data_IF_126754898000
#
_entry.id   IF_126754898000
#
_cell.length_a   1.000
_cell.length_b   1.000
_cell.length_c   1.000
_cell.angle_alpha   90.00
_cell.angle_beta   90.00
_cell.angle_gamma   90.00
#
_symmetry.space_group_name_H-M   'P 1'
#
loop_
_entity.id
_entity.type
_entity.pdbx_description
1 polymer ?
#
# COMPACT_ATOMS: atom_id res chain seq x y z
N UNK A 1 45.61 -8.91 -15.04
CA UNK A 1 45.72 -9.38 -16.43
C UNK A 1 43.85 -9.36 -16.60
N UNK A 2 43.85 -8.15 -17.56
CA UNK A 2 42.36 -7.44 -17.82
C UNK A 2 42.28 -7.75 -19.16
N UNK A 3 40.89 -8.87 -19.58
CA UNK A 3 41.03 -9.38 -20.93
C UNK A 3 39.70 -8.27 -21.03
N UNK A 4 40.02 -7.52 -21.80
CA UNK A 4 38.80 -6.45 -22.80
C UNK A 4 38.24 -7.66 -23.36
N UNK A 5 36.90 -7.96 -23.57
CA UNK A 5 36.20 -7.99 -24.37
C UNK A 5 36.00 -7.35 -25.27
N UNK A 6 36.60 -6.97 -26.30
CA UNK A 6 36.58 -5.93 -27.76
C UNK A 6 35.64 -6.69 -28.68
N UNK A 7 34.53 -7.52 -28.45
CA UNK A 7 34.68 -8.34 -29.52
C UNK A 7 32.94 -7.98 -30.20
N UNK A 8 32.01 -7.14 -29.88
CA UNK A 8 30.96 -7.03 -30.51
C UNK A 8 30.66 -5.97 -31.74
N UNK A 9 31.66 -5.29 -32.33
CA UNK A 9 31.72 -4.67 -33.16
C UNK A 9 31.50 -4.56 -34.61
N UNK A 10 32.60 -6.14 -34.64
CA UNK A 10 33.11 -6.39 -35.92
C UNK A 10 32.37 -7.37 -37.01
N UNK A 11 31.41 -8.17 -36.01
CA UNK A 11 30.32 -9.47 -36.40
C UNK A 11 28.95 -8.57 -37.05
N UNK A 12 28.99 -6.88 -36.93
CA UNK A 12 27.63 -6.28 -37.15
C UNK A 12 28.07 -5.73 -38.36
N UNK A 13 29.10 -4.68 -38.42
CA UNK A 13 29.71 -4.58 -39.74
C UNK A 13 29.50 -5.53 -40.87
N UNK A 14 29.96 -6.83 -40.49
CA UNK A 14 30.09 -7.90 -41.04
C UNK A 14 29.13 -8.74 -42.20
N UNK A 15 28.02 -8.08 -41.52
CA UNK A 15 26.19 -8.79 -41.58
C UNK A 15 25.94 -7.65 -42.74
N UNK A 16 26.01 -6.45 -42.48
CA UNK A 16 25.52 -5.08 -43.31
C UNK A 16 26.45 -5.44 -44.89
N UNK A 17 27.86 -5.79 -44.26
CA UNK A 17 28.10 -5.88 -46.17
C UNK A 17 28.17 -6.79 -47.09
N UNK A 18 27.83 -8.24 -46.31
CA UNK A 18 27.46 -9.57 -47.08
C UNK A 18 26.45 -9.65 -48.07
N UNK A 19 25.16 -9.62 -46.95
CA UNK A 19 23.70 -9.35 -47.08
C UNK A 19 22.35 -8.67 -47.10
N UNK A 20 23.38 -7.21 -46.47
CA UNK A 20 22.19 -6.64 -46.47
C UNK A 20 22.65 -5.21 -47.80
N UNK A 21 23.46 -5.12 -48.31
CA UNK A 21 24.23 -3.95 -49.31
C UNK A 21 23.87 -4.62 -50.86
N UNK A 22 24.19 -5.78 -51.14
CA UNK A 22 23.76 -6.17 -52.66
C UNK A 22 22.34 -5.98 -52.78
N UNK A 23 21.62 -6.65 -51.70
CA UNK A 23 20.08 -6.60 -51.56
C UNK A 23 19.45 -5.45 -51.94
N UNK A 24 20.05 -4.38 -51.41
CA UNK A 24 19.95 -2.66 -51.58
C UNK A 24 19.77 -2.26 -52.69
N UNK A 25 21.12 -2.89 -53.21
CA UNK A 25 21.34 -2.17 -54.39
C UNK A 25 20.59 -2.59 -55.23
N UNK A 26 20.21 -4.33 -55.58
CA UNK A 26 19.57 -4.99 -56.52
C UNK A 26 18.24 -4.44 -56.60
N UNK A 27 17.42 -4.35 -55.04
CA UNK A 27 15.77 -4.09 -55.03
C UNK A 27 15.46 -2.85 -54.75
N UNK A 28 16.48 -1.91 -53.92
CA UNK A 28 15.85 -0.49 -53.46
C UNK A 28 16.08 0.13 -54.12
N UNK A 29 17.94 0.96 -54.60
CA UNK A 29 18.67 2.28 -55.12
C UNK A 29 18.16 2.68 -56.61
N UNK A 30 17.73 1.61 -56.99
CA UNK A 30 17.01 1.94 -58.13
C UNK A 30 15.67 2.85 -58.46
N UNK A 31 14.80 2.95 -56.94
CA UNK A 31 13.46 3.94 -56.73
C UNK A 31 14.08 4.50 -55.68
N UNK A 32 14.68 4.57 -54.94
CA UNK A 32 14.85 5.18 -53.55
C UNK A 32 16.16 5.66 -53.67
N UNK A 33 17.07 6.49 -54.78
CA UNK A 33 18.49 6.51 -54.87
C UNK A 33 18.98 7.77 -55.17
N UNK A 34 20.04 8.18 -55.83
CA UNK A 34 20.20 9.45 -56.19
C UNK A 34 19.32 9.63 -57.37
N UNK A 35 19.22 8.88 -58.56
CA UNK A 35 18.29 9.14 -60.07
C UNK A 35 16.77 9.18 -59.36
N UNK A 36 16.24 8.83 -58.54
CA UNK A 36 14.84 8.48 -58.28
C UNK A 36 14.48 7.94 -56.61
N UNK A 37 13.47 9.36 -56.45
CA UNK A 37 13.55 9.53 -55.21
C UNK A 37 11.67 8.77 -54.50
N UNK A 38 11.41 7.77 -54.73
CA UNK A 38 9.76 7.33 -54.95
C UNK A 38 9.39 7.73 -53.58
N UNK A 39 8.67 8.22 -52.87
CA UNK A 39 7.52 8.65 -51.55
C UNK A 39 9.08 9.50 -50.89
N UNK A 40 9.68 9.82 -51.56
CA UNK A 40 10.71 10.89 -51.42
C UNK A 40 11.43 10.25 -50.26
N UNK A 41 11.72 9.38 -50.24
CA UNK A 41 12.88 8.63 -49.61
C UNK A 41 14.10 8.36 -50.23
N UNK A 42 15.34 8.44 -49.54
CA UNK A 42 16.58 7.96 -50.18
C UNK A 42 17.03 7.15 -49.41
N UNK A 43 17.52 5.77 -49.59
CA UNK A 43 17.93 4.84 -49.14
C UNK A 43 19.50 4.63 -48.76
N UNK A 44 20.26 5.47 -49.77
CA UNK A 44 21.09 5.62 -50.23
C UNK A 44 22.22 6.63 -48.95
N UNK A 45 21.41 7.73 -48.58
CA UNK A 45 21.96 8.55 -47.66
C UNK A 45 21.94 8.02 -46.10
N UNK A 46 21.30 6.91 -45.52
CA UNK A 46 21.07 6.18 -44.43
C UNK A 46 22.21 5.55 -43.79
N UNK A 47 22.62 5.91 -42.59
CA UNK A 47 23.88 5.53 -42.09
C UNK A 47 24.00 3.75 -42.00
N UNK A 48 24.66 2.93 -42.21
CA UNK A 48 25.12 1.83 -42.25
C UNK A 48 25.39 1.04 -40.90
N UNK A 49 24.82 2.58 -39.89
CA UNK A 49 25.39 2.05 -38.80
C UNK A 49 23.65 1.65 -38.20
N UNK A 50 23.52 0.53 -38.47
CA UNK A 50 21.71 0.37 -38.28
C UNK A 50 21.69 -0.60 -36.68
N UNK A 51 20.54 0.24 -35.97
CA UNK A 51 19.95 -0.10 -34.55
C UNK A 51 20.88 1.15 -33.78
N UNK A 52 21.45 2.07 -34.05
CA UNK A 52 22.53 3.09 -33.60
C UNK A 52 22.19 4.36 -34.36
N UNK A 53 21.98 4.51 -35.46
CA UNK A 53 21.72 5.60 -36.46
C UNK A 53 20.04 5.34 -37.45
N UNK A 54 19.36 6.49 -37.61
CA UNK A 54 18.02 6.24 -38.55
C UNK A 54 17.27 4.78 -38.27
N UNK A 55 17.23 4.71 -37.14
CA UNK A 55 16.59 3.19 -36.80
C UNK A 55 14.96 3.19 -37.05
N UNK A 56 14.59 4.36 -37.00
CA UNK A 56 12.75 4.43 -37.62
C UNK A 56 12.78 4.50 -39.34
N UNK A 57 13.98 4.89 -39.34
CA UNK A 57 13.93 4.44 -41.01
C UNK A 57 13.87 3.04 -41.17
N UNK A 58 15.36 2.35 -40.64
CA UNK A 58 15.39 0.95 -41.00
C UNK A 58 14.14 0.47 -40.55
N UNK A 59 12.87 0.36 -39.03
CA UNK A 59 12.04 -0.47 -39.02
C UNK A 59 11.22 -0.26 -39.96
N UNK A 60 10.82 1.20 -41.12
CA UNK A 60 9.87 0.76 -41.46
C UNK A 60 10.19 0.46 -42.82
N UNK A 61 11.55 0.43 -43.45
CA UNK A 61 12.29 -0.58 -44.37
C UNK A 61 11.62 -2.11 -43.74
N UNK A 62 11.90 -2.94 -42.64
CA UNK A 62 12.08 -3.74 -42.42
C UNK A 62 9.80 -3.93 -42.70
N UNK A 63 8.95 -3.38 -42.05
CA UNK A 63 7.62 -3.09 -42.13
C UNK A 63 7.17 -3.30 -43.71
N UNK A 64 7.89 -2.54 -44.23
CA UNK A 64 7.55 -2.40 -45.99
C UNK A 64 7.96 -3.89 -47.00
N UNK A 65 9.02 -3.94 -46.61
CA UNK A 65 9.83 -5.63 -47.12
C UNK A 65 8.77 -6.65 -46.90
N UNK A 66 8.43 -6.80 -44.87
CA UNK A 66 7.70 -7.37 -44.49
C UNK A 66 6.18 -7.88 -44.81
N UNK A 67 5.79 -6.72 -44.99
CA UNK A 67 4.43 -6.89 -46.01
C UNK A 67 4.59 -6.84 -47.35
N UNK A 68 5.41 -7.49 -47.71
CA UNK A 68 5.12 -7.76 -49.43
C UNK A 68 5.26 -6.15 -50.27
N UNK A 69 4.80 -4.94 -49.80
CA UNK A 69 4.68 -3.61 -50.26
C UNK A 69 5.72 -3.62 -51.10
N UNK A 70 7.06 -3.66 -50.57
CA UNK A 70 8.48 -3.30 -51.32
C UNK A 70 9.20 -4.95 -51.74
N UNK A 71 10.05 -4.89 -53.05
CA UNK A 71 9.83 -3.49 -54.57
C UNK A 71 8.21 -4.16 -54.39
N UNK A 72 7.63 -3.09 -55.47
CA UNK A 72 5.78 -3.10 -56.02
C UNK A 72 5.83 -4.11 -56.98
N UNK A 73 4.67 -4.74 -57.03
CA UNK A 73 4.43 -5.50 -58.19
C UNK A 73 5.01 -5.87 -59.95
N UNK A 74 5.06 -4.38 -59.94
CA UNK A 74 5.44 -3.54 -61.23
C UNK A 74 7.16 -4.16 -61.70
N UNK A 75 7.74 -3.97 -61.00
CA UNK A 75 9.04 -4.43 -60.78
C UNK A 75 9.37 -6.03 -61.49
N UNK A 76 10.56 -6.28 -62.44
CA UNK A 76 10.33 -7.43 -63.26
C UNK A 76 11.66 -7.99 -62.47
N UNK A 77 12.21 -7.84 -61.38
CA UNK A 77 13.04 -8.44 -60.52
C UNK A 77 12.71 -8.45 -58.96
N UNK A 78 11.92 -9.09 -58.50
CA UNK A 78 11.61 -8.88 -57.00
C UNK A 78 12.48 -10.12 -56.22
N UNK A 79 13.00 -9.98 -55.14
CA UNK A 79 14.01 -10.86 -54.39
C UNK A 79 12.58 -11.66 -54.35
N UNK A 80 12.95 -13.14 -53.80
CA UNK A 80 11.98 -14.65 -53.00
C UNK A 80 12.16 -14.31 -51.90
N UNK A 81 10.71 -14.99 -51.57
CA UNK A 81 10.14 -14.73 -49.76
C UNK A 81 11.34 -14.86 -49.08
N UNK A 82 12.14 -16.03 -49.30
CA UNK A 82 13.62 -16.72 -47.93
C UNK A 82 15.15 -15.73 -48.05
N UNK A 83 14.60 -14.99 -49.72
CA UNK A 83 15.95 -13.90 -49.68
C UNK A 83 15.11 -12.41 -48.43
N UNK A 84 13.81 -12.21 -48.98
CA UNK A 84 13.31 -10.85 -47.91
C UNK A 84 13.32 -11.39 -46.33
N UNK A 85 13.34 -12.93 -46.15
CA UNK A 85 13.04 -13.18 -45.10
C UNK A 85 14.15 -13.18 -44.30
N UNK A 86 15.74 -13.23 -44.86
CA UNK A 86 16.96 -13.43 -44.62
C UNK A 86 17.07 -11.91 -44.33
N UNK A 87 17.03 -11.15 -44.82
CA UNK A 87 17.47 -9.52 -44.77
C UNK A 87 16.29 -8.86 -43.69
N UNK A 88 15.23 -8.69 -43.65
CA UNK A 88 14.31 -8.87 -42.59
C UNK A 88 14.75 -9.19 -41.23
N UNK A 89 15.35 -10.47 -40.64
CA UNK A 89 16.15 -11.29 -39.58
C UNK A 89 17.32 -10.63 -39.30
N UNK A 90 18.19 -10.36 -40.78
CA UNK A 90 19.41 -9.21 -40.39
C UNK A 90 19.15 -8.04 -40.07
N UNK A 91 18.40 -7.19 -40.47
CA UNK A 91 17.84 -6.35 -39.78
C UNK A 91 17.54 -5.98 -38.29
N UNK A 92 16.78 -7.15 -38.29
CA UNK A 92 15.71 -6.74 -36.79
C UNK A 92 16.80 -7.03 -35.94
N UNK A 93 17.64 -8.29 -36.37
CA UNK A 93 19.13 -8.27 -35.22
C UNK A 93 19.89 -7.45 -34.84
N UNK A 94 20.42 -6.72 -36.05
CA UNK A 94 21.21 -5.00 -35.64
C UNK A 94 20.35 -4.09 -34.82
N UNK A 95 19.22 -3.99 -35.39
CA UNK A 95 18.23 -2.93 -34.70
C UNK A 95 18.38 -3.10 -33.07
N UNK A 96 18.11 -4.64 -33.19
CA UNK A 96 17.97 -5.09 -31.17
C UNK A 96 19.21 -5.20 -30.49
N UNK A 97 20.55 -5.37 -31.51
CA UNK A 97 21.85 -5.10 -30.71
C UNK A 97 21.96 -4.07 -30.34
N UNK A 98 21.69 -3.03 -31.41
CA UNK A 98 21.95 -1.40 -31.23
C UNK A 98 21.28 -1.14 -29.91
N UNK A 99 19.88 -1.35 -29.98
CA UNK A 99 18.93 -1.24 -28.12
C UNK A 99 19.82 -1.40 -27.16
N UNK A 100 20.30 -2.85 -27.61
CA UNK A 100 20.98 -3.47 -25.98
C UNK A 100 22.67 -2.39 -25.99
N UNK A 101 23.28 -2.29 -27.11
CA UNK A 101 24.43 -1.50 -26.90
C UNK A 101 23.95 -0.11 -26.65
N UNK A 102 22.79 1.01 -27.15
CA UNK A 102 22.23 1.80 -26.42
C UNK A 102 21.99 2.38 -24.67
N UNK A 103 21.30 1.12 -24.58
CA UNK A 103 20.97 0.81 -23.23
C UNK A 103 22.22 0.92 -22.40
N UNK A 104 23.06 -0.35 -22.92
CA UNK A 104 24.72 -0.42 -21.99
C UNK A 104 25.48 0.82 -22.08
N UNK A 105 25.60 1.47 -22.92
CA UNK A 105 26.09 2.87 -23.17
C UNK A 105 25.08 3.88 -21.84
N UNK A 106 24.43 3.64 -21.48
CA UNK A 106 23.11 4.67 -20.77
C UNK A 106 24.15 4.70 -19.02
N UNK A 107 24.22 5.97 -18.96
CA UNK A 107 25.26 5.68 -17.60
C UNK A 107 23.51 5.12 -16.53
N UNK A 108 24.88 4.39 -15.64
CA UNK A 108 23.61 3.67 -14.08
C UNK A 108 22.95 5.09 -13.56
N UNK A 109 22.26 5.24 -14.10
CA UNK A 109 21.35 6.24 -13.24
C UNK A 109 21.15 4.99 -11.85
N UNK A 110 21.68 5.63 -10.85
CA UNK A 110 21.65 4.81 -9.66
C UNK A 110 20.94 5.93 -8.30
N UNK A 111 19.96 6.78 -8.81
CA UNK A 111 19.70 6.99 -7.68
C UNK A 111 17.94 6.34 -7.59
N UNK A 112 17.88 5.09 -7.04
CA UNK A 112 16.90 4.10 -6.69
C UNK A 112 16.07 4.79 -5.12
N UNK A 113 14.96 4.71 -5.50
CA UNK A 113 14.14 5.17 -4.37
C UNK A 113 13.93 4.38 -3.78
N UNK A 114 13.45 3.97 -2.67
CA UNK A 114 12.77 3.27 -1.78
C UNK A 114 11.71 2.33 -1.96
N UNK A 115 11.37 1.54 -2.39
CA UNK A 115 10.03 0.72 -2.18
C UNK A 115 9.32 1.26 -1.14
N UNK A 116 7.62 1.30 -1.58
CA UNK A 116 6.75 1.69 -0.42
C UNK A 116 7.31 0.73 0.68
N UNK A 117 7.58 -0.83 0.61
CA UNK A 117 7.92 -1.69 1.96
C UNK A 117 8.71 -1.04 2.54
N UNK A 118 10.06 -0.84 1.34
CA UNK A 118 11.44 0.00 2.27
C UNK A 118 11.35 0.75 3.12
N UNK A 119 10.46 1.79 2.86
CA UNK A 119 9.91 3.24 3.38
C UNK A 119 9.37 2.78 4.41
N UNK A 120 8.08 1.87 4.82
CA UNK A 120 7.58 1.87 5.46
C UNK A 120 8.19 0.83 6.66
N UNK A 121 9.33 -0.10 6.22
CA UNK A 121 10.19 -0.58 7.46
C UNK A 121 11.17 0.63 8.11
N UNK A 122 11.78 1.41 7.33
CA UNK A 122 12.89 2.55 7.36
C UNK A 122 12.61 3.09 8.67
N UNK A 123 11.20 4.06 8.30
CA UNK A 123 10.13 4.65 9.15
C UNK A 123 9.98 3.78 10.38
N UNK A 124 9.40 2.91 10.55
CA UNK A 124 9.64 2.25 11.84
C UNK A 124 10.43 2.00 12.72
N UNK A 125 12.04 1.35 12.02
CA UNK A 125 12.86 1.15 12.37
C UNK A 125 13.56 2.08 12.75
N UNK A 126 13.77 3.73 12.62
CA UNK A 126 13.70 5.29 12.89
C UNK A 126 13.26 5.58 14.03
N UNK A 127 11.57 5.61 13.68
CA UNK A 127 11.31 6.34 14.79
C UNK A 127 10.01 5.16 15.62
N UNK A 128 9.67 4.04 15.05
CA UNK A 128 8.64 3.58 15.74
C UNK A 128 7.35 3.82 15.03
N UNK A 129 6.83 4.26 14.63
CA UNK A 129 5.83 4.28 14.00
C UNK A 129 5.09 3.75 12.68
N UNK A 130 4.35 3.12 12.82
CA UNK A 130 3.46 2.22 11.68
C UNK A 130 2.96 3.09 10.68
N UNK A 131 3.36 3.03 9.36
CA UNK A 131 2.77 3.74 8.16
C UNK A 131 2.16 2.78 7.21
N UNK A 132 0.98 3.24 6.84
CA UNK A 132 0.49 2.22 5.88
C UNK A 132 0.42 3.09 4.91
N UNK A 133 1.03 2.57 3.51
CA UNK A 133 1.76 3.15 2.20
C UNK A 133 0.34 3.05 1.21
N UNK A 134 -0.43 1.99 1.91
CA UNK A 134 -1.20 1.86 0.83
C UNK A 134 -2.87 2.32 0.97
N UNK A 135 -2.61 3.26 2.21
CA UNK A 135 -3.78 3.98 2.90
C UNK A 135 -4.52 5.02 1.35
N UNK A 136 -5.51 5.67 0.88
CA UNK A 136 -5.84 6.86 0.16
C UNK A 136 -5.00 7.92 0.93
N UNK A 137 -4.05 8.48 -0.49
CA UNK A 137 -3.60 9.57 -0.27
C UNK A 137 -1.65 9.20 0.23
N UNK A 138 -1.61 7.66 -0.03
CA UNK A 138 -0.34 7.37 0.82
C UNK A 138 1.18 7.63 -0.87
N UNK A 139 1.96 6.72 -0.67
CA UNK A 139 2.91 6.36 -1.51
C UNK A 139 2.60 5.76 -2.70
N UNK A 140 3.28 6.13 -3.99
CA UNK A 140 2.66 5.76 -5.41
C UNK A 140 3.18 4.16 -4.96
N UNK A 141 2.83 3.84 -6.00
CA UNK A 141 2.87 1.82 -6.29
C UNK A 141 4.11 1.69 -7.16
N UNK A 142 5.16 0.80 -6.39
CA UNK A 142 6.08 0.24 -7.40
C UNK A 142 5.82 -0.42 -8.67
N UNK A 143 6.28 -0.03 -9.19
CA UNK A 143 6.82 -0.93 -10.53
C UNK A 143 6.48 -2.23 -10.89
N UNK A 144 5.89 -3.34 -10.60
CA UNK A 144 6.24 -5.02 -10.92
C UNK A 144 6.54 -4.91 -12.51
N UNK A 145 7.74 -5.12 -12.57
CA UNK A 145 8.66 -6.10 -13.92
C UNK A 145 8.75 -7.63 -13.66
N UNK A 146 8.13 -8.70 -14.37
CA UNK A 146 8.35 -9.30 -14.35
C UNK A 146 8.28 -10.60 -12.82
N UNK A 147 7.82 -9.80 -12.23
CA UNK A 147 7.04 -10.62 -10.93
C UNK A 147 8.49 -9.97 -9.46
N UNK A 148 8.84 -9.33 -9.95
CA UNK A 148 10.29 -8.83 -8.95
C UNK A 148 9.95 -7.04 -8.84
N UNK A 149 10.01 -6.79 -7.84
CA UNK A 149 9.25 -5.63 -7.02
C UNK A 149 10.90 -4.78 -6.66
N UNK A 150 11.78 -5.28 -6.68
CA UNK A 150 13.43 -4.89 -6.74
C UNK A 150 14.15 -4.46 -8.25
N UNK A 151 13.88 -3.93 -8.91
CA UNK A 151 14.51 -3.72 -9.58
C UNK A 151 15.15 -2.04 -9.88
N UNK A 152 16.31 -2.04 -9.34
CA UNK A 152 16.42 -0.60 -9.10
C UNK A 152 16.39 0.46 -10.48
N UNK A 153 17.07 -0.09 -11.76
CA UNK A 153 16.30 0.61 -12.84
C UNK A 153 15.28 0.37 -13.55
N UNK A 154 13.85 0.69 -12.79
CA UNK A 154 12.49 0.85 -12.72
C UNK A 154 12.65 2.20 -11.75
N UNK A 155 12.96 1.67 -10.89
CA UNK A 155 12.47 2.45 -8.96
C UNK A 155 13.48 4.23 -9.57
N UNK A 156 12.26 4.55 -10.68
CA UNK A 156 12.40 6.01 -10.69
C UNK A 156 11.64 7.32 -9.98
N UNK A 157 12.08 8.17 -9.41
CA UNK A 157 11.80 9.04 -8.43
C UNK A 157 11.41 10.38 -9.50
N UNK A 158 10.13 10.38 -9.39
CA UNK A 158 9.44 11.72 -10.16
C UNK A 158 9.28 12.67 -9.15
N UNK A 159 8.41 13.64 -9.59
CA UNK A 159 8.42 14.99 -8.37
C UNK A 159 6.84 14.36 -7.70
N UNK A 160 6.16 13.92 -8.07
CA UNK A 160 4.93 13.31 -7.55
C UNK A 160 5.61 12.08 -6.19
N UNK A 161 6.58 11.33 -6.52
CA UNK A 161 6.76 10.49 -5.32
C UNK A 161 7.39 10.95 -4.57
N UNK A 162 8.02 12.42 -4.75
CA UNK A 162 8.70 13.09 -3.47
C UNK A 162 7.88 13.92 -2.91
N UNK A 163 6.87 14.45 -3.00
CA UNK A 163 5.45 14.90 -2.31
C UNK A 163 5.14 13.70 -1.70
N UNK A 164 4.33 13.09 -1.91
CA UNK A 164 4.51 11.78 -1.48
C UNK A 164 5.27 11.23 -0.28
N UNK A 165 6.28 11.55 -0.41
CA UNK A 165 7.67 10.92 1.13
C UNK A 165 7.50 12.11 1.45
N UNK A 166 7.47 13.22 0.93
CA UNK A 166 7.39 14.40 2.37
C UNK A 166 5.82 14.13 3.27
N UNK A 167 4.72 14.22 2.66
CA UNK A 167 3.45 13.96 3.26
C UNK A 167 3.51 12.64 3.80
N UNK A 168 4.23 12.05 3.65
CA UNK A 168 4.55 10.63 4.71
C UNK A 168 5.35 10.74 5.53
N UNK A 169 6.51 11.60 5.43
CA UNK A 169 7.14 12.07 6.73
C UNK A 169 6.67 13.32 7.82
N UNK A 170 6.04 13.93 7.17
CA UNK A 170 4.92 14.87 8.11
C UNK A 170 3.94 14.23 8.80
N UNK A 171 3.16 13.17 8.06
CA UNK A 171 2.28 12.61 9.20
C UNK A 171 2.86 11.47 10.03
N UNK A 172 4.39 10.32 10.28
CA UNK A 172 4.88 10.10 10.65
C UNK A 172 5.50 11.31 11.57
N UNK A 173 5.61 12.48 11.83
CA UNK A 173 6.41 13.15 12.58
C UNK A 173 5.55 13.96 13.05
N UNK A 174 4.52 13.59 12.83
CA UNK A 174 2.80 14.32 13.37
C UNK A 174 2.95 13.38 14.67
N UNK A 175 2.39 12.11 14.62
CA UNK A 175 2.18 11.11 15.55
C UNK A 175 3.90 10.38 15.89
N UNK A 176 5.01 11.07 16.01
CA UNK A 176 6.22 10.84 16.97
C UNK A 176 6.22 12.25 17.82
N UNK A 177 6.06 13.19 17.12
CA UNK A 177 6.35 14.73 18.07
C UNK A 177 5.03 15.07 17.78
N UNK A 178 3.68 14.70 18.78
CA UNK A 178 2.79 15.41 18.76
C UNK A 178 2.69 17.00 19.17
N UNK A 179 2.37 17.80 18.99
CA UNK A 179 2.62 19.05 19.44
C UNK A 179 1.62 19.40 20.85
N UNK A 180 0.81 18.36 20.91
CA UNK A 180 0.21 18.19 22.14
C UNK A 180 0.37 16.34 22.81
N UNK A 181 0.92 16.58 23.68
CA UNK A 181 1.19 15.14 24.78
C UNK A 181 -0.15 13.59 24.70
N UNK A 182 -0.02 13.06 23.88
CA UNK A 182 -0.97 12.36 23.57
C UNK A 182 -0.55 10.70 24.70
N UNK A 183 -1.82 10.88 25.33
CA UNK A 183 -1.79 10.38 26.59
C UNK A 183 -2.24 9.02 26.46
N UNK A 184 -2.10 7.87 27.23
CA UNK A 184 -2.61 6.52 27.14
C UNK A 184 -3.56 6.56 28.13
N UNK A 185 -4.68 5.59 27.22
CA UNK A 185 -5.69 5.47 27.71
C UNK A 185 -6.46 3.79 27.29
N UNK A 186 -7.08 3.57 28.72
CA UNK A 186 -7.34 2.49 28.59
C UNK A 186 -8.89 2.34 29.06
N UNK A 187 -10.20 2.05 27.96
CA UNK A 187 -11.50 2.57 28.16
C UNK A 187 -12.27 0.97 27.91
N UNK A 188 -13.30 0.75 28.28
CA UNK A 188 -13.87 -0.01 28.29
C UNK A 188 -15.71 0.21 28.48
N UNK A 189 -16.43 -0.04 27.34
CA UNK A 189 -17.62 0.08 27.60
C UNK A 189 -18.96 -1.25 27.25
N UNK A 190 -19.92 -1.42 27.59
CA UNK A 190 -21.09 -2.58 26.82
C UNK A 190 -21.12 -2.27 25.98
N UNK A 191 -21.76 -3.47 24.78
CA UNK A 191 -22.04 -3.14 23.65
C UNK A 191 -23.39 -2.48 23.69
N UNK A 192 -24.17 -2.40 25.13
CA UNK A 192 -25.41 -2.44 24.81
C UNK A 192 -25.93 -2.22 25.87
N UNK A 193 -26.76 -0.91 26.52
CA UNK A 193 -26.72 -0.62 28.01
C UNK A 193 -28.07 0.26 27.44
N UNK A 194 -28.82 0.07 29.05
CA UNK A 194 -30.17 0.97 28.97
C UNK A 194 -30.35 2.01 29.40
N UNK A 195 -30.66 3.02 29.25
CA UNK A 195 -30.59 4.40 30.35
C UNK A 195 -31.99 4.57 31.50
N UNK A 196 -31.67 5.26 32.21
CA UNK A 196 -33.25 5.67 33.03
C UNK A 196 -34.36 6.06 32.38
N UNK A 197 -34.16 6.56 30.92
CA UNK A 197 -35.00 7.13 30.47
C UNK A 197 -35.88 6.72 28.99
N UNK A 198 -35.44 5.48 28.95
CA UNK A 198 -35.29 4.38 28.05
C UNK A 198 -36.17 3.52 28.23
N UNK A 199 -37.47 3.01 27.25
CA UNK A 199 -37.99 1.68 27.63
C UNK A 199 -37.19 0.37 27.94
N UNK A 200 -38.57 -0.53 29.25
CA UNK A 200 -37.84 -1.30 29.84
C UNK A 200 -36.71 -0.89 30.92
N UNK A 201 -35.92 -0.24 31.40
CA UNK A 201 -35.06 0.18 32.34
C UNK A 201 -35.97 0.03 33.07
N UNK A 202 -36.66 0.06 33.98
CA UNK A 202 -37.30 -0.11 35.41
C UNK A 202 -37.66 -1.79 35.74
N UNK A 203 -38.07 -2.72 34.72
CA UNK A 203 -37.68 -4.02 34.04
C UNK A 203 -36.75 -4.46 34.50
N UNK A 204 -35.88 -4.41 33.71
CA UNK A 204 -34.63 -4.64 34.01
C UNK A 204 -34.04 -4.52 35.05
N UNK A 205 -33.90 -3.33 35.52
CA UNK A 205 -33.78 -2.75 37.16
C UNK A 205 -33.95 -3.60 38.02
N UNK A 206 -35.31 -3.64 38.46
CA UNK A 206 -36.00 -4.66 39.09
C UNK A 206 -35.80 -6.18 39.51
N UNK A 207 -35.36 -6.22 37.91
CA UNK A 207 -34.73 -7.89 37.63
C UNK A 207 -33.27 -7.81 37.71
N UNK A 208 -32.29 -6.82 38.05
CA UNK A 208 -31.04 -7.02 38.47
C UNK A 208 -30.33 -6.98 36.99
N UNK A 209 -30.91 -6.76 35.87
CA UNK A 209 -30.88 -7.48 34.47
C UNK A 209 -29.62 -6.25 33.88
N UNK A 210 -29.76 -4.95 34.25
CA UNK A 210 -29.18 -3.57 33.36
C UNK A 210 -27.32 -4.15 33.09
N UNK A 211 -26.88 -4.89 33.76
CA UNK A 211 -25.50 -4.94 33.05
C UNK A 211 -25.48 -6.13 32.60
N UNK A 212 -26.51 -6.75 32.37
CA UNK A 212 -26.32 -8.10 31.38
C UNK A 212 -26.79 -8.27 29.89
N UNK A 213 -27.33 -6.83 29.42
CA UNK A 213 -27.47 -6.25 28.57
C UNK A 213 -26.55 -6.57 27.33
N UNK A 214 -26.68 -7.53 26.41
CA UNK A 214 -25.73 -7.71 24.88
C UNK A 214 -26.08 -7.09 23.33
N UNK A 215 -25.51 -7.42 23.11
CA UNK A 215 -25.86 -7.19 21.57
C UNK A 215 -25.56 -7.85 20.89
N UNK A 216 -26.66 -9.07 20.10
CA UNK A 216 -26.46 -9.91 19.31
C UNK A 216 -26.73 -9.81 17.93
N UNK A 217 -26.06 -10.22 16.87
CA UNK A 217 -25.43 -10.28 15.40
C UNK A 217 -26.38 -11.42 14.84
N UNK A 218 -27.01 -11.79 14.18
CA UNK A 218 -28.12 -13.15 13.95
C UNK A 218 -28.66 -13.30 12.71
N UNK A 219 -27.81 -11.95 11.56
CA UNK A 219 -28.66 -12.60 10.21
C UNK A 219 -27.53 -11.46 9.49
N UNK A 220 -27.29 -11.75 7.88
CA UNK A 220 -26.51 -11.02 7.47
C UNK A 220 -27.07 -9.16 6.98
N UNK A 221 -26.43 -8.36 7.31
CA UNK A 221 -26.63 -7.06 7.10
C UNK A 221 -26.86 -6.44 8.47
N UNK A 222 -26.84 -7.16 9.47
CA UNK A 222 -26.80 -6.59 11.06
C UNK A 222 -25.14 -6.02 11.16
N UNK A 223 -25.14 -5.16 11.76
CA UNK A 223 -23.56 -4.51 12.36
C UNK A 223 -23.95 -3.63 12.98
N UNK A 224 -23.00 -3.81 14.13
CA UNK A 224 -22.60 -3.41 15.45
C UNK A 224 -21.59 -2.12 15.18
N UNK A 225 -22.28 -0.26 15.40
CA UNK A 225 -21.36 0.77 15.25
C UNK A 225 -20.49 1.33 16.30
N UNK A 226 -21.55 0.65 17.67
CA UNK A 226 -20.90 1.87 18.48
C UNK A 226 -19.44 0.90 19.26
N UNK A 227 -19.10 0.57 18.37
CA UNK A 227 -17.51 -0.23 18.49
C UNK A 227 -16.49 0.73 18.86
N UNK A 228 -16.87 2.07 19.13
CA UNK A 228 -15.05 2.60 19.83
C UNK A 228 -15.84 3.71 21.49
N UNK A 229 -14.71 2.57 22.16
CA UNK A 229 -15.39 3.64 23.26
C UNK A 229 -15.04 4.74 23.46
N UNK A 230 -14.27 5.36 22.70
CA UNK A 230 -13.67 6.90 22.46
C UNK A 230 -15.12 7.94 21.65
N UNK A 231 -16.11 7.33 21.62
CA UNK A 231 -17.04 8.30 20.96
C UNK A 231 -18.40 8.49 22.14
N UNK A 232 -18.83 10.31 21.86
CA UNK A 232 -19.59 10.62 22.11
C UNK A 232 -19.73 11.36 23.78
N UNK A 233 -18.59 11.34 23.62
CA UNK A 233 -18.15 12.44 25.26
C UNK A 233 -16.95 12.90 25.78
N UNK A 234 -16.69 14.33 25.34
CA UNK A 234 -15.18 14.97 25.61
C UNK A 234 -14.47 14.20 26.28
N UNK A 235 -14.40 13.76 27.42
CA UNK A 235 -13.60 12.91 28.05
C UNK A 235 -13.31 11.97 27.97
N UNK A 236 -13.81 11.34 26.95
CA UNK A 236 -13.57 10.19 26.48
C UNK A 236 -12.70 10.17 24.81
N UNK A 237 -12.51 11.60 24.38
CA UNK A 237 -11.92 12.20 23.15
C UNK A 237 -11.11 10.75 22.60
N UNK A 238 -10.82 10.36 21.11
CA UNK A 238 -9.57 9.71 20.69
C UNK A 238 -8.38 10.64 20.87
N UNK A 239 -7.21 10.00 22.13
CA UNK A 239 -5.97 11.03 22.31
C UNK A 239 -4.94 10.75 21.05
N UNK A 240 -5.40 10.19 20.00
CA UNK A 240 -4.24 10.71 19.06
C UNK A 240 -4.08 9.36 18.23
N UNK A 241 -3.71 9.73 16.99
CA UNK A 241 -2.68 8.02 16.12
C UNK A 241 -2.00 7.51 16.61
N UNK A 242 -1.90 6.30 16.56
CA UNK A 242 -0.73 4.88 16.92
C UNK A 242 -0.91 3.74 17.26
N UNK A 243 -0.87 3.04 17.61
CA UNK A 243 -0.88 1.57 18.26
C UNK A 243 -1.94 1.31 18.96
N UNK A 244 -3.06 0.79 18.54
CA UNK A 244 -4.63 0.29 19.93
C UNK A 244 -4.09 -1.04 19.85
N UNK A 245 -4.44 -1.30 21.00
CA UNK A 245 -5.02 -2.89 21.19
C UNK A 245 -6.64 -2.84 21.53
N UNK A 246 -7.36 -3.54 20.54
CA UNK A 246 -8.92 -4.04 20.90
C UNK A 246 -8.92 -5.18 21.31
N UNK A 247 -9.80 -5.12 22.30
CA UNK A 247 -10.45 -6.37 22.95
C UNK A 247 -11.78 -6.59 22.98
N UNK A 248 -12.40 -7.91 22.24
CA UNK A 248 -14.16 -7.95 22.51
C UNK A 248 -14.27 -9.15 23.24
N UNK A 249 -15.26 -9.04 24.53
CA UNK A 249 -15.92 -10.06 24.89
C UNK A 249 -17.30 -10.54 24.39
N UNK A 250 -17.20 -11.70 23.71
CA UNK A 250 -17.96 -11.82 22.90
C UNK A 250 -18.48 -13.80 23.29
N UNK A 251 -20.13 -14.32 22.66
CA UNK A 251 -19.92 -15.46 22.82
C UNK A 251 -20.73 -15.81 21.11
N UNK A 252 -20.04 -17.13 21.05
CA UNK A 252 -20.35 -17.32 19.35
C UNK A 252 -21.07 -18.74 19.01
N UNK A 253 -22.25 -18.76 19.38
CA UNK A 253 -23.47 -20.12 19.03
C UNK A 253 -23.27 -20.16 17.84
N UNK A 254 -23.09 -21.82 17.65
CA UNK A 254 -22.53 -22.10 15.92
C UNK A 254 -23.91 -23.56 16.18
N UNK A 255 -24.20 -23.20 15.00
CA UNK A 255 -25.58 -24.53 14.99
C UNK A 255 -25.12 -25.84 14.29
N UNK A 256 -25.41 -27.17 14.21
CA UNK A 256 -24.88 -28.50 14.27
C UNK A 256 -24.54 -28.68 12.91
N UNK A 257 -24.97 -27.67 11.55
CA UNK A 257 -24.76 -28.49 10.35
C UNK A 257 -24.48 -26.70 9.79
N UNK A 258 -24.08 -25.85 10.16
CA UNK A 258 -23.62 -24.53 9.77
C UNK A 258 -22.48 -24.09 10.34
N UNK A 259 -21.78 -22.90 9.57
CA UNK A 259 -20.38 -22.52 10.22
C UNK A 259 -20.30 -22.16 10.92
N UNK A 260 -19.56 -21.82 12.58
CA UNK A 260 -19.43 -21.04 13.48
C UNK A 260 -19.52 -19.79 12.82
N UNK A 261 -20.23 -18.44 14.01
CA UNK A 261 -19.99 -17.33 13.28
C UNK A 261 -18.79 -16.86 13.46
N UNK A 262 -18.76 -15.69 12.15
CA UNK A 262 -17.65 -15.24 11.91
C UNK A 262 -17.61 -13.83 12.21
N UNK A 263 -16.72 -13.68 13.11
CA UNK A 263 -16.71 -12.30 13.21
C UNK A 263 -15.82 -11.15 12.43
N UNK A 264 -16.23 -10.13 11.97
CA UNK A 264 -15.39 -9.18 11.07
C UNK A 264 -15.77 -7.99 11.87
N UNK A 265 -14.45 -7.09 12.31
CA UNK A 265 -14.26 -5.93 12.84
C UNK A 265 -13.81 -5.24 11.55
N UNK A 266 -13.94 -3.96 11.19
CA UNK A 266 -14.33 -2.90 10.26
C UNK A 266 -14.06 -1.69 10.48
N UNK A 267 -13.09 -1.11 10.05
CA UNK A 267 -12.42 0.36 10.05
C UNK A 267 -13.06 0.72 8.83
N UNK A 268 -14.75 1.61 8.59
CA UNK A 268 -15.19 2.42 7.64
C UNK A 268 -14.65 3.19 7.13
N UNK A 269 -13.63 4.47 7.79
CA UNK A 269 -13.21 5.61 7.28
C UNK A 269 -12.18 5.27 6.32
N UNK A 270 -11.77 4.23 6.97
CA UNK A 270 -10.15 3.59 5.99
C UNK A 270 -10.52 2.28 4.95
N UNK A 271 -11.79 1.87 5.06
CA UNK A 271 -12.18 0.66 4.19
C UNK A 271 -11.40 -0.46 4.35
N UNK A 272 -11.34 -0.51 5.63
CA UNK A 272 -10.40 -2.08 6.03
C UNK A 272 -10.33 -2.76 7.00
N UNK A 273 -10.62 -3.93 7.03
CA UNK A 273 -10.85 -5.28 8.02
C UNK A 273 -9.63 -5.15 9.00
N UNK A 274 -10.15 -5.10 9.85
CA UNK A 274 -8.61 -5.09 11.25
C UNK A 274 -8.80 -6.47 11.88
N UNK A 275 -9.38 -6.92 11.93
CA UNK A 275 -10.00 -8.47 12.37
C UNK A 275 -10.96 -9.56 12.11
N UNK A 276 -10.55 -10.40 11.95
CA UNK A 276 -11.38 -11.49 10.99
C UNK A 276 -11.44 -13.01 11.82
N UNK A 277 -11.97 -13.66 12.59
CA UNK A 277 -12.24 -14.99 13.13
C UNK A 277 -13.44 -15.85 13.50
N UNK A 278 -13.66 -17.12 13.06
CA UNK A 278 -14.74 -17.64 13.73
C UNK A 278 -14.94 -18.02 15.29
N UNK A 279 -16.34 -17.56 15.48
CA UNK A 279 -15.90 -17.11 16.96
C UNK A 279 -16.51 -18.48 17.53
N UNK A 280 -16.61 -19.62 18.50
CA UNK A 280 -17.25 -20.40 19.39
C UNK A 280 -16.91 -20.29 20.35
N UNK A 281 -17.81 -20.07 21.52
CA UNK A 281 -17.89 -19.38 22.99
C UNK A 281 -19.50 -19.96 23.19
N UNK A 282 -19.71 -20.63 24.20
CA UNK A 282 -20.99 -21.00 24.95
C UNK A 282 -20.98 -19.64 25.36
N UNK A 283 -22.71 -19.24 25.01
CA UNK A 283 -22.92 -17.80 25.47
C UNK A 283 -23.29 -17.45 27.27
N UNK A 284 -22.44 -18.27 27.99
CA UNK A 284 -22.83 -18.47 29.70
C UNK A 284 -21.05 -18.38 30.07
N UNK A 285 -20.55 -18.70 29.07
CA UNK A 285 -18.75 -18.56 28.81
C UNK A 285 -18.23 -17.84 27.88
N UNK A 286 -18.67 -16.35 27.57
CA UNK A 286 -17.73 -15.45 27.09
C UNK A 286 -16.47 -15.51 26.26
N UNK A 287 -15.96 -15.70 25.47
CA UNK A 287 -14.54 -15.63 25.24
C UNK A 287 -13.77 -13.87 24.81
N UNK A 288 -12.74 -13.84 24.82
CA UNK A 288 -12.35 -12.53 24.72
C UNK A 288 -11.36 -12.81 23.64
N UNK A 289 -11.10 -11.68 22.76
CA UNK A 289 -10.33 -12.06 21.50
C UNK A 289 -10.15 -10.47 21.27
N UNK A 290 -8.32 -10.64 21.32
CA UNK A 290 -7.69 -9.33 21.46
C UNK A 290 -6.76 -9.01 20.12
N UNK A 291 -6.51 -7.75 19.38
CA UNK A 291 -5.60 -8.03 18.68
C UNK A 291 -5.15 -6.35 18.75
N UNK A 292 -3.89 -6.10 17.58
CA UNK A 292 -3.48 -4.85 17.68
C UNK A 292 -3.91 -4.29 16.13
N UNK A 293 -3.88 -2.97 15.63
CA UNK A 293 -3.90 -2.02 15.08
C UNK A 293 -3.32 -0.37 14.78
N UNK A 294 -3.19 -0.17 13.73
CA UNK A 294 -2.60 1.09 13.53
C UNK A 294 -4.23 1.82 13.51
N UNK A 295 -4.27 3.30 14.46
CA UNK A 295 -5.59 4.41 14.14
C UNK A 295 -4.67 5.41 13.52
N UNK A 296 -5.27 6.33 12.83
CA UNK A 296 -4.51 7.19 12.29
C UNK A 296 -5.15 8.25 12.70
N UNK A 297 -6.57 8.47 13.08
CA UNK A 297 -7.84 9.75 13.21
C UNK A 297 -8.84 8.69 13.98
N UNK A 298 -9.74 9.39 14.85
CA UNK A 298 -10.86 9.05 15.49
C UNK A 298 -11.44 7.73 14.79
N UNK A 299 -11.46 6.67 14.90
CA UNK A 299 -12.38 5.41 14.43
C UNK A 299 -13.39 5.35 14.29
N UNK A 300 -14.41 4.52 13.28
CA UNK A 300 -15.69 4.33 12.98
C UNK A 300 -15.44 2.90 12.57
N UNK A 301 -15.55 1.92 13.77
CA UNK A 301 -15.46 0.86 13.72
C UNK A 301 -16.57 -0.20 14.02
N UNK A 302 -17.13 -0.97 12.46
CA UNK A 302 -18.36 -1.54 12.57
C UNK A 302 -18.42 -3.06 13.34
N UNK A 303 -18.24 -4.03 13.24
CA UNK A 303 -18.69 -5.51 14.14
C UNK A 303 -19.68 -6.32 13.04
N UNK A 304 -19.38 -7.24 12.50
CA UNK A 304 -20.35 -7.96 11.76
C UNK A 304 -19.84 -9.57 11.62
N UNK A 305 -21.29 -10.40 11.55
CA UNK A 305 -21.54 -11.66 11.11
C UNK A 305 -21.51 -11.98 10.35
N UNK A 306 -19.77 -12.22 9.41
CA UNK A 306 -20.01 -12.43 7.68
C UNK A 306 -20.80 -13.66 7.56
N UNK A 307 -20.65 -14.68 8.51
CA UNK A 307 -21.04 -15.94 8.62
C UNK A 307 -22.67 -16.08 8.69
N UNK A 308 -23.65 -14.96 9.11
CA UNK A 308 -24.43 -14.64 9.48
C UNK A 308 -25.83 -15.76 8.13
N UNK A 309 -26.41 -16.35 8.28
CA UNK A 309 -27.25 -16.55 7.04
C UNK A 309 -27.94 -15.64 6.53
N UNK A 310 -29.38 -15.36 5.52
CA UNK A 310 -29.63 -14.38 4.74
C UNK A 310 -29.94 -13.29 5.65
N UNK A 311 -30.34 -11.99 4.90
CA UNK A 311 -30.64 -10.71 5.68
C UNK A 311 -32.37 -11.13 5.94
N UNK A 312 -32.27 -11.04 7.49
CA UNK A 312 -33.98 -11.07 7.47
C UNK A 312 -34.61 -9.66 8.53
N UNK A 313 -36.20 -9.24 7.87
CA UNK A 313 -36.25 -8.27 7.61
C UNK A 313 -37.33 -8.07 9.38
N UNK A 314 -37.20 -9.27 10.20
CA UNK A 314 -37.40 -9.11 11.52
C UNK A 314 -36.36 -9.83 12.63
N UNK A 315 -35.51 -8.87 12.29
CA UNK A 315 -34.15 -9.24 12.64
C UNK A 315 -34.28 -8.70 14.31
N UNK A 316 -32.50 -9.11 15.26
CA UNK A 316 -33.02 -8.46 16.67
C UNK A 316 -32.36 -6.98 16.65
N UNK A 317 -31.67 -6.60 16.09
CA UNK A 317 -31.23 -5.40 15.65
C UNK A 317 -31.90 -3.98 15.81
N UNK A 318 -33.23 -4.39 15.01
CA UNK A 318 -34.53 -3.63 14.88
C UNK A 318 -35.32 -4.36 16.01
N UNK A 319 -35.38 -4.86 17.26
CA UNK A 319 -35.93 -4.67 18.53
C UNK A 319 -35.49 -3.36 19.20
N UNK A 320 -36.74 -2.60 19.28
CA UNK A 320 -36.84 -2.32 20.74
C UNK A 320 -36.65 -3.05 22.27
N UNK A 321 -36.09 -4.11 22.38
CA UNK A 321 -36.27 -4.96 23.40
C UNK A 321 -35.08 -5.12 23.77
N UNK A 322 -34.72 -5.18 24.82
CA UNK A 322 -33.05 -5.30 24.95
C UNK A 322 -32.67 -6.27 25.20
N UNK A 323 -31.71 -6.91 24.70
CA UNK A 323 -31.48 -8.22 24.35
C UNK A 323 -30.52 -8.92 26.15
N UNK A 324 -31.18 -9.91 26.41
CA UNK A 324 -29.74 -10.22 27.66
C UNK A 324 -29.77 -11.89 27.73
N UNK A 325 -30.52 -12.85 27.34
CA UNK A 325 -30.31 -13.72 26.73
C UNK A 325 -31.04 -14.44 25.44
N UNK A 326 -30.36 -15.71 25.14
CA UNK A 326 -30.91 -16.68 23.75
C UNK A 326 -32.19 -17.31 24.60
N UNK A 327 -32.33 -17.46 26.11
CA UNK A 327 -32.76 -18.16 26.42
C UNK A 327 -34.38 -17.36 26.69
N UNK A 328 -34.38 -16.26 26.37
CA UNK A 328 -35.34 -15.37 26.39
C UNK A 328 -36.18 -15.05 25.77
N UNK A 329 -37.60 -15.04 25.86
CA UNK A 329 -38.65 -15.17 24.97
C UNK A 329 -38.65 -13.42 24.01
N UNK A 330 -38.52 -13.61 22.41
CA UNK A 330 -38.11 -13.05 21.58
C UNK A 330 -39.79 -12.49 21.19
N UNK A 331 -39.50 -11.12 20.96
CA UNK A 331 -41.01 -10.81 20.10
C UNK A 331 -41.89 -11.54 19.17
N UNK A 332 -43.06 -11.91 19.66
CA UNK A 332 -43.64 -12.99 18.35
C UNK A 332 -43.63 -12.71 16.86
N UNK A 333 -43.23 -11.48 16.45
CA UNK A 333 -42.65 -10.84 14.83
C UNK A 333 -41.51 -11.21 14.59
N UNK A 334 -40.35 -11.22 15.70
CA UNK A 334 -39.19 -11.59 15.38
C UNK A 334 -38.90 -13.37 15.17
N UNK A 335 -37.93 -13.19 14.10
CA UNK A 335 -37.01 -14.45 14.14
C UNK A 335 -36.75 -15.37 15.14
N UNK A 336 -37.26 -16.55 14.85
CA UNK A 336 -36.60 -17.56 15.67
C UNK A 336 -34.83 -17.67 15.87
N UNK A 337 -34.41 -17.54 16.56
CA UNK A 337 -32.86 -18.13 16.38
C UNK A 337 -32.44 -19.18 17.11
N UNK A 338 -33.26 -19.27 17.89
CA UNK A 338 -32.95 -20.53 19.18
C UNK A 338 -33.75 -21.71 18.59
N UNK A 339 -34.19 -22.72 18.58
CA UNK A 339 -35.47 -24.02 18.61
C UNK A 339 -35.96 -24.40 19.92
N UNK A 340 -36.90 -25.39 20.24
CA UNK A 340 -37.24 -25.69 20.92
C UNK A 340 -36.05 -26.06 22.48
N UNK A 341 -35.25 -26.62 21.94
CA UNK A 341 -33.84 -27.08 22.97
C UNK A 341 -33.25 -25.87 23.32
N UNK A 342 -33.42 -25.02 22.71
CA UNK A 342 -32.33 -23.90 22.88
C UNK A 342 -30.95 -23.93 21.78
N UNK A 343 -31.06 -24.53 21.73
CA UNK A 343 -30.05 -25.19 20.21
C UNK A 343 -30.03 -23.52 18.67
N UNK A 344 -28.74 -23.09 18.85
CA UNK A 344 -28.70 -22.25 17.90
C UNK A 344 -29.60 -22.23 16.45
N UNK A 345 -30.01 -21.90 16.05
CA UNK A 345 -30.66 -22.11 14.37
C UNK A 345 -30.33 -21.48 13.31
N UNK A 346 -29.33 -20.24 13.51
CA UNK A 346 -28.04 -19.55 12.30
C UNK A 346 -27.08 -19.45 13.43
N UNK A 347 -25.72 -18.81 12.93
CA UNK A 347 -25.17 -18.67 13.11
C UNK A 347 -24.90 -17.47 14.39
N UNK A 348 -24.79 -17.28 15.99
CA UNK A 348 -25.51 -16.32 16.78
C UNK A 348 -23.79 -15.61 17.16
N UNK A 349 -23.77 -14.36 16.66
CA UNK A 349 -22.89 -13.88 17.42
C UNK A 349 -23.09 -12.62 18.50
N UNK A 350 -22.46 -12.97 19.83
CA UNK A 350 -23.30 -11.83 20.66
C UNK A 350 -22.17 -11.04 21.24
N UNK A 351 -22.31 -10.20 21.26
CA UNK A 351 -21.03 -8.69 21.67
C UNK A 351 -21.39 -8.56 23.36
N UNK A 352 -21.08 -8.84 24.01
CA UNK A 352 -21.10 -8.14 25.54
C UNK A 352 -20.49 -6.91 26.50
N UNK A 353 -18.91 -6.78 25.82
CA UNK A 353 -18.11 -5.72 26.01
C UNK A 353 -17.00 -5.46 24.56
N UNK A 354 -16.59 -4.11 24.76
CA UNK A 354 -15.51 -3.75 23.71
C UNK A 354 -14.41 -3.02 24.75
N UNK A 355 -13.28 -3.39 24.60
CA UNK A 355 -12.15 -2.71 25.22
C UNK A 355 -11.10 -1.67 24.34
N UNK A 356 -10.53 -0.80 24.19
CA UNK A 356 -9.71 -0.20 23.50
C UNK A 356 -8.64 0.94 24.78
N UNK A 357 -7.51 0.16 24.17
CA UNK A 357 -6.01 0.78 25.05
C UNK A 357 -5.22 1.60 23.84
N UNK A 358 -4.54 2.24 24.70
CA UNK A 358 -3.52 2.64 23.31
C UNK A 358 -3.72 4.65 23.64
N UNK A 359 -2.70 5.28 22.61
CA UNK A 359 -1.37 4.55 21.61
C UNK A 359 -0.69 3.49 22.78
N UNK A 360 -0.12 2.69 22.01
CA UNK A 360 0.91 2.11 22.85
C UNK A 360 2.17 2.34 21.72
N UNK A 361 3.22 2.64 22.43
CA UNK A 361 4.96 3.30 22.51
C UNK A 361 5.64 2.31 23.40
N UNK A 362 6.20 1.38 22.54
CA UNK A 362 7.17 0.74 23.82
C UNK A 362 8.71 1.95 23.97
N UNK A 363 8.93 1.62 25.43
CA UNK A 363 9.98 1.95 25.87
C UNK A 363 11.13 2.12 24.45
N UNK A 364 11.27 1.08 24.33
CA UNK A 364 12.56 1.42 22.87
C UNK A 364 12.34 2.27 22.00
N UNK A 365 10.95 2.33 21.63
CA UNK A 365 10.17 3.42 20.43
C UNK A 365 10.66 4.70 21.04
N UNK A 366 10.36 5.14 22.31
CA UNK A 366 10.02 6.21 22.83
C UNK A 366 11.48 7.02 23.43
N UNK A 367 12.70 6.00 23.46
CA UNK A 367 13.82 6.17 23.52
C UNK A 367 14.81 6.28 22.73
N UNK A 368 14.56 6.13 21.33
CA UNK A 368 14.87 6.80 19.83
C UNK A 368 14.50 7.49 19.58
N UNK A 369 13.14 7.94 19.84
CA UNK A 369 12.29 9.57 19.45
C UNK A 369 12.82 10.68 20.13
N UNK A 370 13.68 10.54 21.48
CA UNK A 370 14.15 10.90 22.86
C UNK A 370 15.57 11.13 21.94
N UNK A 371 16.27 10.11 21.58
CA UNK A 371 17.60 10.43 21.32
C UNK A 371 17.93 11.38 20.05
N UNK A 372 16.72 11.91 19.29
CA UNK A 372 16.89 12.47 17.97
C UNK A 372 16.52 14.09 18.26
N UNK A 373 15.97 14.37 19.82
CA UNK A 373 15.52 15.40 20.14
C UNK A 373 16.50 15.90 21.00
N UNK A 374 16.72 17.11 20.60
CA UNK A 374 17.28 18.29 21.81
C UNK A 374 16.61 18.38 23.12
N UNK A 375 16.78 17.87 24.09
CA UNK A 375 16.62 17.97 26.12
C UNK A 375 16.26 19.49 26.37
N UNK A 376 17.22 19.95 26.00
CA UNK A 376 17.29 21.36 26.16
C UNK A 376 17.10 22.49 25.01
N UNK A 377 16.29 23.65 25.36
CA UNK A 377 15.65 24.45 24.42
C UNK A 377 17.14 25.15 24.03
N UNK A 378 17.33 25.72 22.99
CA UNK A 378 18.58 26.42 22.62
C UNK A 378 19.93 25.80 22.38
N UNK A 379 20.02 24.10 22.94
CA UNK A 379 21.20 23.53 22.88
C UNK A 379 21.72 23.11 21.62
N UNK A 380 22.23 23.85 20.25
CA UNK A 380 22.43 22.91 19.29
C UNK A 380 23.47 21.94 19.19
N UNK A 381 24.34 21.76 20.06
CA UNK A 381 24.96 20.50 20.84
C UNK A 381 24.18 19.30 20.42
N UNK A 382 23.27 19.23 21.42
CA UNK A 382 22.36 17.71 21.01
C UNK A 382 21.57 18.07 19.98
N UNK A 383 21.14 19.52 19.34
CA UNK A 383 20.50 19.20 18.17
C UNK A 383 21.63 18.15 16.77
N UNK A 384 22.68 18.65 17.05
CA UNK A 384 23.80 18.19 16.49
C UNK A 384 24.28 16.50 16.48
N UNK A 385 24.26 16.40 17.59
CA UNK A 385 23.86 14.60 17.66
C UNK A 385 23.28 14.11 17.86
N UNK A 386 21.42 14.80 18.07
CA UNK A 386 20.22 13.85 17.73
C UNK A 386 20.04 13.71 16.23
N UNK A 387 20.63 14.68 15.35
CA UNK A 387 20.44 14.62 13.50
C UNK A 387 21.60 13.54 13.34
N UNK A 388 22.82 13.68 13.66
CA UNK A 388 23.95 12.54 13.46
C UNK A 388 23.66 11.34 13.83
N UNK A 389 22.77 11.24 15.10
CA UNK A 389 21.96 9.68 15.51
C UNK A 389 21.54 9.60 14.42
N UNK A 390 20.30 10.04 13.95
CA UNK A 390 19.60 9.72 13.20
C UNK A 390 19.75 9.77 11.96
N UNK A 391 20.56 10.51 11.01
CA UNK A 391 21.19 10.43 9.50
C UNK A 391 22.21 8.79 9.57
N UNK A 392 22.96 8.48 10.84
CA UNK A 392 23.60 7.01 10.79
C UNK A 392 22.69 6.22 10.74
N UNK A 393 21.80 5.93 11.75
CA UNK A 393 20.67 5.23 11.21
C UNK A 393 19.94 5.27 10.28
N UNK A 394 19.41 6.32 9.50
CA UNK A 394 18.79 6.39 8.04
C UNK A 394 19.74 5.71 6.64
N UNK A 395 21.09 5.83 7.21
CA UNK A 395 21.87 5.89 5.59
C UNK A 395 22.28 4.23 6.04
N UNK A 396 22.38 3.90 7.53
CA UNK A 396 23.16 2.69 7.44
C UNK A 396 24.66 2.41 6.92
N UNK A 397 24.93 3.91 7.04
CA UNK A 397 26.37 4.24 6.75
C UNK A 397 27.38 5.40 7.78
N UNK A 398 28.70 5.34 7.44
CA UNK A 398 29.01 6.65 8.30
C UNK A 398 28.06 7.79 7.32
N UNK A 399 28.52 9.04 7.89
CA UNK A 399 28.24 10.65 7.27
C UNK A 399 29.61 10.57 6.73
N UNK A 400 29.45 11.16 5.23
CA UNK A 400 30.46 12.08 4.50
C UNK A 400 30.96 13.45 5.12
N UNK A 401 31.81 14.16 4.69
CA UNK A 401 32.32 15.36 5.31
C UNK A 401 31.24 16.34 5.07
N UNK A 402 31.01 17.16 5.86
CA UNK A 402 29.76 18.52 5.67
C UNK A 402 28.45 17.49 5.34
N UNK A 403 28.17 16.38 5.39
CA UNK A 403 26.59 16.09 5.23
C UNK A 403 25.65 16.09 6.53
N UNK A 404 26.30 16.02 7.59
CA UNK A 404 25.53 16.81 8.44
C UNK A 404 25.53 18.25 8.69
N UNK A 405 26.18 18.88 8.29
CA UNK A 405 26.05 20.57 8.17
C UNK A 405 25.17 20.79 7.22
N UNK A 406 24.88 20.15 5.86
CA UNK A 406 23.34 20.18 5.19
C UNK A 406 22.60 20.53 5.93
N UNK A 407 22.03 19.46 7.24
CA UNK A 407 20.94 19.29 7.92
C UNK A 407 21.10 20.57 9.10
N UNK A 408 21.81 20.61 9.29
CA UNK A 408 22.47 21.84 10.43
C UNK A 408 21.78 23.33 10.03
N UNK A 409 22.52 23.51 8.56
CA UNK A 409 21.88 24.92 7.93
C UNK A 409 20.11 25.20 7.68
N UNK A 410 19.38 23.70 7.57
CA UNK A 410 17.51 23.86 7.57
C UNK A 410 17.27 24.96 9.25
N UNK A 411 17.99 23.97 10.20
CA UNK A 411 17.57 24.44 11.77
C UNK A 411 18.02 25.51 12.44
N UNK A 412 19.21 26.06 11.75
CA UNK A 412 19.33 27.38 11.74
C UNK A 412 19.01 28.25 10.77
N UNK A 413 18.32 27.37 9.77
CA UNK A 413 17.12 28.76 8.84
C UNK A 413 16.14 29.19 9.10
N UNK A 414 15.48 27.66 10.05
CA UNK A 414 14.21 27.96 10.92
C UNK A 414 13.90 28.50 12.05
N UNK A 415 15.08 28.47 12.54
CA UNK A 415 15.01 29.12 14.04
C UNK A 415 15.73 31.31 13.77
N UNK A 416 16.08 31.12 12.65
CA UNK A 416 16.50 32.72 12.14
C UNK A 416 15.37 33.01 11.40
N UNK A 417 14.29 32.61 10.75
CA UNK A 417 12.94 32.56 10.40
C UNK A 417 11.99 32.89 11.35
N UNK A 418 12.33 32.43 12.99
CA UNK A 418 11.34 32.59 13.74
C UNK A 418 10.78 31.63 14.78
N UNK A 419 10.97 30.21 13.53
CA UNK A 419 10.42 29.18 14.15
C UNK A 419 10.57 28.95 16.00
N UNK A 420 9.83 28.04 16.26
CA UNK A 420 10.05 27.63 17.70
C UNK A 420 11.55 26.87 17.84
N UNK A 421 12.05 27.12 18.79
CA UNK A 421 13.38 25.76 18.70
C UNK A 421 12.86 24.19 18.39
N UNK A 422 11.68 24.09 19.24
CA UNK A 422 11.25 22.50 19.08
C UNK A 422 10.69 21.92 17.71
N UNK A 423 9.74 22.92 17.31
CA UNK A 423 9.90 23.24 15.67
C UNK A 423 10.64 22.93 14.61
N UNK A 424 11.47 23.71 14.68
CA UNK A 424 12.66 23.61 13.94
C UNK A 424 13.83 22.55 14.12
N UNK A 425 13.99 21.87 14.93
CA UNK A 425 15.17 20.53 15.33
C UNK A 425 14.18 19.55 15.58
#
# INVERSE_FOLDING_TARGET
MCLLFTSGIASAQSSFDKDLQPYLKTHCIRCHGAQKQEGDFRIDRLSPEVGMKDTQHWAEIIERISSGEMPPKEVKTRPTADESAKVVQGLAALIKEGEAARLAKRARVSYHRLTREEYVNSVRDLIGVEYDAADPGGLLEDPEWNGFERLGSVLTLSPTHIEKYMTAAESVLAEAYPDKKVEYRDLSIRAATVGPKQPHYERLEKAGLLDKVRFPLTTAGELFRASSPFRGSPDRAFPGAGIYEISYTVSGLKPEDQRPPRMQVYEHKLDRILFERDIIAPEDKPTTVTFRTHLVRPPEIHVINIAAGPRHPRNNSDSRIPFVTTADPLAPWQMKIVDQQGLPRVPILILDSISMRGPIVTEEEQHRRDDYMAKTPGNMDQVRAGLEAMAKRAFRRPLKEGELQTYMKIVEGEIAAGAKFVDAT
#
